data_IF_917397054333
#
_entry.id   IF_917397054333
#
_cell.length_a   1.000
_cell.length_b   1.000
_cell.length_c   1.000
_cell.angle_alpha   90.00
_cell.angle_beta   90.00
_cell.angle_gamma   90.00
#
_symmetry.space_group_name_H-M   'P 1'
#
loop_
_entity.id
_entity.type
_entity.pdbx_description
1 polymer ?
#
# COMPACT_ATOMS: atom_id res chain seq x y z
N UNK A 1 78.56 33.21 15.26
CA UNK A 1 79.70 32.08 15.18
C UNK A 1 78.83 30.82 15.37
N UNK A 2 78.57 30.03 14.70
CA UNK A 2 78.88 29.31 13.86
C UNK A 2 78.17 28.37 12.66
N UNK A 3 78.54 28.50 11.22
CA UNK A 3 77.53 27.75 10.46
C UNK A 3 78.14 26.18 10.17
N UNK A 4 77.26 25.56 10.33
CA UNK A 4 77.58 23.77 9.84
C UNK A 4 76.47 23.19 8.92
N UNK A 5 76.47 23.33 7.60
CA UNK A 5 75.77 23.18 6.22
C UNK A 5 75.35 21.40 6.39
N UNK A 6 74.59 21.18 6.16
CA UNK A 6 73.46 20.22 5.68
C UNK A 6 73.59 19.80 4.20
N UNK A 7 74.87 18.70 3.64
CA UNK A 7 74.47 17.91 2.97
C UNK A 7 72.84 17.32 2.22
N UNK A 8 72.64 18.03 1.04
CA UNK A 8 71.58 17.19 0.27
C UNK A 8 72.48 15.91 -0.12
N UNK A 9 71.43 14.90 -0.12
CA UNK A 9 71.06 13.49 -0.68
C UNK A 9 70.40 13.15 -1.67
N UNK A 10 70.34 12.97 -2.93
CA UNK A 10 69.10 12.58 -3.52
C UNK A 10 68.58 11.71 -3.67
N UNK A 11 67.27 11.37 -3.47
CA UNK A 11 66.78 9.66 -3.76
C UNK A 11 66.56 9.43 -5.10
N UNK A 12 67.10 7.91 -5.34
CA UNK A 12 67.06 7.17 -6.10
C UNK A 12 65.48 6.76 -6.92
N UNK A 13 65.54 7.13 -8.08
CA UNK A 13 64.69 6.39 -9.11
C UNK A 13 64.10 4.97 -9.02
N UNK A 14 63.20 5.02 -8.50
CA UNK A 14 62.53 3.45 -8.71
C UNK A 14 61.70 3.60 -10.03
N UNK A 15 61.86 2.71 -11.16
CA UNK A 15 60.86 2.60 -12.21
C UNK A 15 59.75 1.58 -11.86
N UNK A 16 58.48 2.76 -11.95
CA UNK A 16 57.15 1.94 -12.10
C UNK A 16 56.85 0.74 -13.60
N UNK A 17 57.00 0.06 -12.87
CA UNK A 17 56.17 -1.35 -13.85
C UNK A 17 54.77 -1.19 -14.30
N UNK A 18 54.65 -0.63 -15.15
CA UNK A 18 53.03 -0.74 -16.02
C UNK A 18 52.40 -1.74 -15.48
N UNK A 19 51.81 -2.38 -15.18
CA UNK A 19 50.74 -3.78 -15.19
C UNK A 19 49.54 -3.10 -16.26
N UNK A 20 49.31 -4.24 -17.00
CA UNK A 20 48.35 -4.47 -18.19
C UNK A 20 46.98 -4.34 -17.64
N UNK A 21 45.56 -3.99 -17.96
CA UNK A 21 44.50 -4.39 -17.43
C UNK A 21 44.37 -5.25 -17.59
N UNK A 22 42.95 -6.31 -16.46
CA UNK A 22 42.64 -7.61 -17.02
C UNK A 22 41.87 -7.76 -17.97
N UNK A 23 41.97 -8.77 -18.87
CA UNK A 23 40.83 -9.09 -20.19
C UNK A 23 40.09 -9.66 -19.50
N UNK A 24 38.67 -9.10 -19.94
CA UNK A 24 37.49 -9.68 -19.87
C UNK A 24 37.43 -11.17 -20.57
N UNK A 25 37.04 -12.26 -19.64
CA UNK A 25 36.64 -13.35 -19.89
C UNK A 25 35.56 -12.94 -20.58
N UNK A 26 35.37 -13.86 -21.75
CA UNK A 26 33.67 -13.97 -22.58
C UNK A 26 33.41 -15.40 -21.81
N UNK A 27 31.97 -15.03 -21.64
CA UNK A 27 31.04 -15.96 -20.89
C UNK A 27 30.49 -17.11 -21.75
N UNK A 28 31.03 -18.32 -21.69
CA UNK A 28 30.11 -18.93 -23.02
C UNK A 28 28.99 -19.25 -22.47
N UNK A 29 28.31 -18.98 -23.80
CA UNK A 29 26.40 -19.21 -23.77
C UNK A 29 26.46 -20.27 -23.65
N UNK A 30 25.61 -20.76 -22.27
CA UNK A 30 25.23 -22.20 -22.38
C UNK A 30 24.01 -22.36 -23.37
N UNK A 31 23.94 -23.60 -23.67
CA UNK A 31 22.47 -24.03 -24.54
C UNK A 31 21.25 -24.28 -24.07
N UNK A 32 20.14 -23.38 -24.26
CA UNK A 32 18.96 -23.36 -23.59
C UNK A 32 18.36 -24.75 -24.07
N UNK A 33 18.39 -25.56 -22.65
CA UNK A 33 16.98 -26.73 -22.60
C UNK A 33 15.70 -27.10 -23.19
N UNK A 34 15.68 -27.48 -24.77
CA UNK A 34 14.54 -27.49 -24.98
C UNK A 34 13.36 -27.83 -24.22
N UNK A 35 12.29 -27.32 -23.77
CA UNK A 35 11.28 -27.71 -22.80
C UNK A 35 10.24 -28.92 -23.91
N UNK A 36 9.70 -29.73 -22.97
CA UNK A 36 9.24 -31.02 -23.99
C UNK A 36 7.86 -30.43 -24.24
N UNK A 37 7.53 -30.76 -24.91
CA UNK A 37 5.55 -30.55 -25.47
C UNK A 37 4.66 -31.27 -24.50
N UNK A 38 3.80 -31.15 -24.01
CA UNK A 38 2.99 -32.37 -23.56
C UNK A 38 1.52 -31.33 -22.33
N UNK A 39 0.36 -31.77 -23.21
CA UNK A 39 -0.91 -31.60 -22.52
C UNK A 39 -0.86 -31.17 -21.49
N UNK A 40 -1.54 -29.63 -21.78
CA UNK A 40 -1.80 -28.46 -21.11
C UNK A 40 -3.20 -27.90 -21.43
N UNK A 41 -4.13 -28.70 -20.54
CA UNK A 41 -5.75 -28.68 -21.04
C UNK A 41 -7.17 -28.96 -20.05
N UNK A 42 -5.99 -29.96 -19.11
CA UNK A 42 -7.51 -30.29 -18.15
C UNK A 42 -6.77 -29.88 -16.32
N UNK A 43 -5.55 -29.35 -16.47
CA UNK A 43 -5.03 -29.25 -15.07
C UNK A 43 -5.63 -27.56 -14.30
N UNK A 44 -5.70 -26.95 -15.76
CA UNK A 44 -6.37 -25.16 -15.56
C UNK A 44 -7.91 -25.04 -15.07
N UNK A 45 -8.87 -25.97 -15.35
CA UNK A 45 -9.59 -26.34 -14.71
C UNK A 45 -9.71 -26.64 -13.40
N UNK A 46 -8.88 -27.62 -12.84
CA UNK A 46 -8.93 -28.41 -11.40
C UNK A 46 -8.23 -27.18 -10.56
N UNK A 47 -7.23 -26.09 -10.96
CA UNK A 47 -6.72 -24.59 -10.02
C UNK A 47 -7.75 -23.80 -9.29
N UNK A 48 -8.80 -23.43 -10.65
CA UNK A 48 -9.80 -22.63 -10.40
C UNK A 48 -10.76 -23.00 -9.62
N UNK A 49 -11.05 -24.00 -9.40
CA UNK A 49 -12.32 -24.64 -8.64
C UNK A 49 -11.41 -24.61 -7.21
N UNK A 50 -10.29 -25.19 -7.21
CA UNK A 50 -9.28 -25.13 -5.83
C UNK A 50 -9.29 -24.04 -5.18
N UNK A 51 -9.36 -22.90 -6.12
CA UNK A 51 -9.09 -21.48 -4.93
C UNK A 51 -10.48 -20.96 -5.09
N UNK A 52 -11.22 -21.13 -5.74
CA UNK A 52 -12.36 -20.69 -5.31
C UNK A 52 -13.01 -21.56 -4.39
N UNK A 53 -12.76 -22.70 -4.00
CA UNK A 53 -13.09 -23.44 -3.00
C UNK A 53 -12.58 -22.41 -1.49
N UNK A 54 -11.37 -22.43 -1.76
CA UNK A 54 -10.73 -22.17 -0.27
C UNK A 54 -11.07 -20.83 0.16
N UNK A 55 -11.46 -19.61 -1.09
CA UNK A 55 -11.46 -18.20 -0.87
C UNK A 55 -13.24 -18.72 0.08
N UNK A 56 -13.79 -19.55 -0.23
CA UNK A 56 -15.36 -19.83 0.13
C UNK A 56 -15.33 -20.41 1.59
N UNK A 57 -14.16 -21.17 2.15
CA UNK A 57 -14.55 -21.86 3.51
C UNK A 57 -13.48 -20.88 4.25
N UNK A 58 -12.34 -19.51 3.65
CA UNK A 58 -11.85 -18.09 4.15
C UNK A 58 -13.36 -17.67 4.79
N UNK A 59 -13.95 -17.48 3.89
CA UNK A 59 -14.90 -16.30 4.39
C UNK A 59 -16.14 -17.01 5.20
N UNK A 60 -16.29 -18.18 4.75
CA UNK A 60 -17.14 -18.83 6.00
C UNK A 60 -16.66 -18.75 7.49
N UNK A 61 -15.47 -19.08 7.40
CA UNK A 61 -14.63 -19.09 8.84
C UNK A 61 -14.68 -17.82 9.37
N UNK A 62 -14.05 -16.66 8.46
CA UNK A 62 -14.19 -15.50 9.23
C UNK A 62 -16.01 -14.68 9.65
N UNK A 63 -16.73 -15.35 8.85
CA UNK A 63 -18.16 -14.94 9.57
C UNK A 63 -18.50 -16.16 10.46
N UNK A 64 -18.17 -17.49 11.09
CA UNK A 64 -18.40 -17.76 12.02
C UNK A 64 -17.96 -17.52 13.42
N UNK A 65 -16.40 -17.00 13.12
CA UNK A 65 -15.64 -16.05 14.03
C UNK A 65 -16.53 -15.22 14.92
N UNK A 66 -17.01 -14.13 13.74
CA UNK A 66 -17.44 -12.91 14.31
C UNK A 66 -19.16 -13.07 15.45
N UNK A 67 -19.73 -14.28 14.73
CA UNK A 67 -20.75 -14.38 15.56
C UNK A 67 -21.13 -14.78 16.67
N UNK A 68 -19.45 -15.97 16.95
CA UNK A 68 -19.71 -16.16 18.23
C UNK A 68 -18.83 -15.23 19.64
N UNK A 69 -18.65 -14.18 19.64
CA UNK A 69 -18.75 -12.95 20.59
C UNK A 69 -19.89 -12.95 21.80
N UNK A 70 -20.14 -12.91 22.71
CA UNK A 70 -21.35 -12.21 23.28
C UNK A 70 -21.59 -11.45 23.41
N UNK A 71 -22.90 -11.01 23.06
CA UNK A 71 -24.09 -9.87 23.09
C UNK A 71 -24.57 -9.99 24.44
N UNK A 72 -24.45 -9.36 25.47
CA UNK A 72 -24.86 -9.26 26.46
C UNK A 72 -26.72 -9.06 26.18
N UNK A 73 -27.22 -9.45 26.82
CA UNK A 73 -28.56 -9.17 26.56
C UNK A 73 -29.49 -8.32 27.76
N UNK A 74 -30.01 -7.62 27.44
CA UNK A 74 -30.73 -6.62 28.37
C UNK A 74 -32.04 -6.73 27.88
N UNK A 75 -33.02 -7.17 28.20
CA UNK A 75 -34.34 -7.13 28.44
C UNK A 75 -34.96 -6.32 29.00
N UNK A 76 -36.47 -5.55 28.06
CA UNK A 76 -37.30 -5.41 28.40
C UNK A 76 -38.37 -5.04 27.70
N UNK A 77 -39.70 -5.17 27.59
CA UNK A 77 -40.90 -5.57 26.92
C UNK A 77 -41.32 -4.64 27.12
N UNK A 78 -42.29 -4.00 26.46
CA UNK A 78 -43.16 -2.40 26.63
C UNK A 78 -44.46 -3.10 25.27
N UNK A 79 -45.68 -3.27 25.82
CA UNK A 79 -47.48 -3.73 25.51
C UNK A 79 -47.37 -2.55 24.28
N UNK A 80 -48.11 -3.30 22.80
CA UNK A 80 -48.55 -3.18 21.89
C UNK A 80 -49.58 -2.32 22.61
N UNK A 81 -50.02 -0.67 22.17
CA UNK A 81 -51.31 -0.16 21.39
C UNK A 81 -51.91 0.47 20.84
N UNK A 82 -52.60 -0.33 19.96
CA UNK A 82 -53.18 0.00 18.64
C UNK A 82 -53.74 1.68 18.74
N UNK A 83 -53.16 2.09 17.28
CA UNK A 83 -54.36 3.56 17.11
C UNK A 83 -53.31 4.17 15.79
N UNK A 84 -54.95 4.06 14.96
CA UNK A 84 -54.76 4.97 13.86
C UNK A 84 -53.74 5.73 13.18
N UNK A 85 -53.98 5.04 11.63
CA UNK A 85 -52.80 5.85 10.46
C UNK A 85 -53.14 7.62 10.46
N UNK A 86 -52.64 8.29 10.11
CA UNK A 86 -52.49 10.01 9.61
C UNK A 86 -51.32 9.85 9.02
N UNK A 87 -50.81 9.48 7.51
CA UNK A 87 -50.06 9.75 6.70
C UNK A 87 -49.29 11.04 7.12
N UNK A 88 -47.89 10.99 7.96
CA UNK A 88 -47.18 12.05 8.07
C UNK A 88 -46.05 12.07 7.05
N UNK A 89 -46.19 13.21 6.61
CA UNK A 89 -44.82 13.47 5.50
C UNK A 89 -43.74 13.04 5.73
N UNK A 90 -42.87 12.94 4.69
CA UNK A 90 -41.42 12.38 5.30
C UNK A 90 -40.87 13.34 6.02
N UNK A 91 -40.38 13.15 7.82
CA UNK A 91 -39.37 13.60 8.56
C UNK A 91 -38.32 13.15 7.71
N UNK A 92 -37.80 14.55 7.35
CA UNK A 92 -36.25 15.05 6.92
C UNK A 92 -35.56 14.56 8.05
N UNK A 93 -34.97 13.00 8.49
CA UNK A 93 -34.47 12.88 9.29
C UNK A 93 -33.28 13.82 9.38
N UNK A 94 -33.09 14.73 10.19
CA UNK A 94 -31.85 15.39 10.93
C UNK A 94 -30.86 14.34 11.16
N UNK A 95 -29.90 14.48 10.06
CA UNK A 95 -28.36 13.27 11.17
C UNK A 95 -27.79 13.93 11.88
N UNK A 96 -28.37 13.37 13.46
CA UNK A 96 -28.16 13.75 14.36
C UNK A 96 -26.18 13.58 14.49
N UNK A 97 -25.46 14.14 14.31
CA UNK A 97 -23.99 14.11 14.72
C UNK A 97 -23.97 14.49 16.16
N UNK A 98 -22.90 13.46 16.69
CA UNK A 98 -21.91 13.70 17.84
C UNK A 98 -20.93 15.03 17.63
N UNK A 99 -20.51 15.78 18.28
CA UNK A 99 -19.03 16.85 18.28
C UNK A 99 -18.12 15.98 19.47
N UNK A 100 -16.93 15.70 18.32
CA UNK A 100 -15.84 15.21 19.28
C UNK A 100 -14.82 16.15 18.89
N UNK A 101 -14.01 16.43 20.26
CA UNK A 101 -12.80 17.16 20.19
C UNK A 101 -11.51 16.20 19.71
N UNK A 102 -10.56 16.59 19.11
CA UNK A 102 -9.58 16.04 18.30
C UNK A 102 -8.77 17.28 18.68
N UNK A 103 -7.53 16.54 19.59
CA UNK A 103 -6.16 17.70 19.20
C UNK A 103 -5.70 18.14 18.38
N UNK A 104 -5.49 19.09 18.31
CA UNK A 104 -4.49 19.87 16.69
C UNK A 104 -3.57 18.95 16.59
N UNK A 105 -2.53 18.69 18.08
CA UNK A 105 -1.41 18.28 17.55
C UNK A 105 -1.77 16.92 16.91
N UNK A 106 -2.61 15.79 17.04
CA UNK A 106 -3.22 15.04 16.10
C UNK A 106 -2.70 15.07 14.32
N UNK A 107 -3.09 16.49 13.98
CA UNK A 107 -2.96 16.67 12.64
C UNK A 107 -1.65 15.65 12.15
N UNK A 108 -0.62 15.78 13.26
CA UNK A 108 0.29 15.11 12.83
C UNK A 108 0.45 13.27 13.12
N UNK A 109 -0.60 12.91 13.61
CA UNK A 109 -0.56 11.50 13.62
C UNK A 109 -1.49 10.88 12.59
N UNK A 110 -1.44 9.37 12.39
CA UNK A 110 -2.59 8.48 11.99
C UNK A 110 -1.72 7.82 10.55
N UNK A 111 -2.66 6.99 10.06
CA UNK A 111 -2.24 6.51 8.77
C UNK A 111 -2.10 6.85 7.87
N UNK A 112 -2.88 8.14 7.29
CA UNK A 112 -2.94 9.42 6.34
C UNK A 112 -2.17 10.49 6.28
N UNK A 113 -1.20 10.62 7.08
CA UNK A 113 -0.23 11.56 7.32
C UNK A 113 1.03 11.39 6.06
N UNK A 114 0.54 12.72 5.14
CA UNK A 114 1.40 13.01 4.38
C UNK A 114 2.92 13.51 4.55
N UNK A 115 4.14 12.29 4.56
CA UNK A 115 5.57 12.91 4.21
C UNK A 115 6.02 12.81 2.77
N UNK A 116 6.92 13.68 2.34
CA UNK A 116 7.42 13.90 1.06
C UNK A 116 8.35 14.65 1.19
N UNK A 117 8.94 15.17 -0.18
CA UNK A 117 9.88 16.39 -0.09
C UNK A 117 9.55 17.77 0.69
N UNK A 118 8.32 18.23 0.38
CA UNK A 118 7.75 19.42 0.83
C UNK A 118 7.17 19.32 2.53
N UNK A 119 6.65 18.54 2.72
CA UNK A 119 6.09 18.06 4.41
C UNK A 119 7.17 16.84 5.24
N UNK A 120 7.36 17.39 5.73
CA UNK A 120 8.03 17.05 6.87
C UNK A 120 7.54 15.78 8.08
N UNK A 121 8.24 14.92 8.48
CA UNK A 121 7.20 14.02 9.73
C UNK A 121 7.59 14.87 11.13
N UNK A 122 6.86 14.77 11.50
CA UNK A 122 6.83 15.96 12.50
C UNK A 122 6.88 14.96 14.20
N UNK A 123 6.57 13.75 14.46
CA UNK A 123 6.26 13.29 15.50
C UNK A 123 7.62 12.40 15.99
N UNK A 124 8.56 12.83 17.17
CA UNK A 124 9.89 12.98 17.43
C UNK A 124 9.96 10.87 17.85
N UNK A 125 8.58 10.58 18.89
CA UNK A 125 9.02 9.14 19.70
C UNK A 125 7.70 8.73 18.87
N UNK A 126 7.19 8.00 17.48
CA UNK A 126 6.55 7.21 17.35
C UNK A 126 5.68 6.46 18.27
N UNK A 127 4.32 5.89 18.57
CA UNK A 127 4.24 4.86 19.25
C UNK A 127 3.67 3.60 18.75
N UNK A 128 3.45 2.72 19.56
CA UNK A 128 3.16 1.24 18.15
C UNK A 128 4.24 0.79 17.36
N UNK A 129 5.60 1.37 17.77
CA UNK A 129 6.19 0.62 16.49
C UNK A 129 6.99 -1.06 17.31
N UNK A 130 6.73 -1.97 16.72
CA UNK A 130 7.42 -3.08 17.13
C UNK A 130 8.11 -3.94 16.04
N UNK A 131 8.65 -4.84 16.52
CA UNK A 131 9.71 -5.60 15.44
C UNK A 131 8.54 -6.26 14.60
N UNK A 132 8.96 -6.31 13.48
CA UNK A 132 8.45 -6.92 12.37
C UNK A 132 8.87 -8.69 12.62
N UNK A 133 9.94 -8.67 13.13
CA UNK A 133 10.42 -10.28 13.48
C UNK A 133 9.97 -11.35 14.41
N UNK A 134 9.71 -10.62 15.35
CA UNK A 134 8.36 -10.53 16.45
C UNK A 134 7.35 -11.23 16.56
N UNK A 135 6.82 -10.33 15.78
CA UNK A 135 5.20 -10.67 14.90
C UNK A 135 4.91 -11.25 13.72
N UNK A 136 5.88 -11.55 13.05
CA UNK A 136 5.68 -12.40 11.53
C UNK A 136 5.16 -13.08 11.41
N UNK A 137 4.58 -13.92 10.38
CA UNK A 137 4.39 -15.72 9.93
C UNK A 137 5.74 -16.27 9.58
N UNK A 138 5.41 -17.01 9.49
CA UNK A 138 6.46 -17.73 8.44
C UNK A 138 6.65 -18.00 7.35
N UNK A 139 5.74 -17.01 7.04
CA UNK A 139 5.82 -17.17 5.20
C UNK A 139 6.79 -16.12 4.60
N UNK A 140 7.82 -14.80 5.14
CA UNK A 140 8.57 -14.57 4.98
C UNK A 140 9.31 -14.06 5.82
N UNK A 141 10.58 -13.72 5.26
CA UNK A 141 11.81 -12.79 5.85
C UNK A 141 11.98 -11.74 6.10
N UNK A 142 12.87 -11.22 7.37
CA UNK A 142 12.97 -9.84 7.57
C UNK A 142 14.48 -10.04 7.79
N UNK A 143 15.17 -8.91 7.47
CA UNK A 143 16.49 -8.76 7.28
C UNK A 143 17.40 -8.22 8.51
N UNK A 144 16.32 -8.10 9.49
CA UNK A 144 16.95 -7.73 10.80
C UNK A 144 16.01 -7.86 12.41
N UNK A 145 16.47 -8.35 13.12
CA UNK A 145 14.99 -8.53 14.33
C UNK A 145 14.95 -6.93 14.94
N UNK A 146 15.77 -5.70 14.37
CA UNK A 146 15.53 -4.29 14.39
C UNK A 146 14.25 -3.86 13.41
N UNK A 147 14.07 -4.63 12.53
CA UNK A 147 13.23 -4.22 11.58
C UNK A 147 11.99 -4.13 11.95
N UNK A 148 11.53 -2.46 11.86
CA UNK A 148 10.44 -2.40 12.54
C UNK A 148 9.35 -1.53 11.85
N UNK A 149 7.54 -1.22 12.26
CA UNK A 149 6.75 -0.81 11.77
C UNK A 149 6.01 -0.56 13.00
N UNK A 150 4.83 0.30 12.43
CA UNK A 150 3.64 0.35 13.54
C UNK A 150 2.59 -0.86 13.44
N UNK A 151 2.20 -1.27 14.76
CA UNK A 151 1.65 -2.24 14.82
C UNK A 151 0.40 -2.64 14.05
N UNK A 152 -0.28 -1.96 13.59
CA UNK A 152 -1.47 -2.11 12.44
C UNK A 152 -1.04 -2.99 10.82
N UNK A 153 0.29 -1.75 10.54
CA UNK A 153 1.01 -2.01 9.53
C UNK A 153 1.71 -3.57 9.23
N UNK A 154 2.19 -4.06 10.67
CA UNK A 154 2.64 -5.31 10.66
C UNK A 154 1.80 -6.41 10.34
N UNK A 155 0.17 -6.27 11.34
CA UNK A 155 -0.77 -7.06 11.20
C UNK A 155 -1.29 -7.08 9.51
N UNK A 156 -1.17 -6.22 9.30
CA UNK A 156 -1.96 -6.34 7.70
C UNK A 156 -0.67 -6.80 6.74
N UNK A 157 0.51 -6.40 7.33
CA UNK A 157 1.51 -7.29 6.32
C UNK A 157 1.75 -8.72 6.26
N UNK A 158 1.35 -9.35 8.04
CA UNK A 158 1.37 -10.26 7.93
C UNK A 158 -0.26 -11.42 7.06
N UNK A 159 -1.05 -10.34 7.16
CA UNK A 159 -2.34 -11.35 6.29
C UNK A 159 -1.90 -10.91 4.71
N UNK A 160 -1.18 -10.00 3.86
CA UNK A 160 -0.63 -10.10 2.85
C UNK A 160 -0.02 -10.77 2.59
N UNK A 161 1.12 -11.21 3.23
CA UNK A 161 2.12 -11.77 2.95
C UNK A 161 1.70 -13.86 3.45
N UNK A 162 0.87 -13.91 4.44
CA UNK A 162 -0.12 -14.90 4.21
C UNK A 162 -0.57 -15.43 2.40
N UNK A 163 -1.63 -14.65 2.72
CA UNK A 163 -2.09 -14.92 1.40
C UNK A 163 -1.62 -14.84 0.07
N UNK A 164 -0.09 -14.77 -0.11
CA UNK A 164 0.85 -14.21 -1.10
C UNK A 164 0.95 -15.97 -1.12
N UNK A 165 1.32 -16.20 -0.08
CA UNK A 165 2.01 -17.78 0.06
C UNK A 165 1.24 -18.90 -0.07
N UNK A 166 -0.34 -18.19 0.16
CA UNK A 166 -1.37 -19.08 -0.48
C UNK A 166 -1.79 -19.43 -1.52
N UNK A 167 -1.62 -18.07 -2.18
CA UNK A 167 -2.06 -18.05 -4.20
C UNK A 167 -0.29 -18.41 -4.43
N UNK A 168 0.77 -18.20 -4.25
CA UNK A 168 1.54 -18.41 -5.06
C UNK A 168 2.48 -19.60 -4.41
N UNK A 169 2.94 -19.91 -3.32
CA UNK A 169 3.49 -20.89 -2.85
C UNK A 169 5.13 -20.62 -2.42
N UNK A 170 5.20 -18.74 -2.61
CA UNK A 170 6.27 -18.21 -2.82
C UNK A 170 6.73 -17.74 -0.76
N UNK A 171 7.99 -18.65 -0.37
CA UNK A 171 8.00 -17.59 0.74
C UNK A 171 9.15 -17.13 0.97
N UNK A 172 10.02 -16.63 -0.33
CA UNK A 172 10.94 -16.02 -0.61
C UNK A 172 10.94 -14.42 -0.24
N UNK A 173 10.17 -13.59 0.11
CA UNK A 173 9.87 -12.58 0.24
C UNK A 173 10.67 -12.13 1.06
N UNK A 174 11.33 -10.83 1.77
CA UNK A 174 11.95 -10.29 2.85
C UNK A 174 11.65 -8.83 2.70
N UNK A 175 11.15 -8.73 4.14
CA UNK A 175 11.17 -7.10 4.07
C UNK A 175 12.83 -6.59 4.60
N UNK A 176 13.30 -5.72 3.99
CA UNK A 176 14.76 -4.94 3.70
C UNK A 176 14.70 -3.98 4.83
N UNK A 177 13.78 -3.27 4.70
CA UNK A 177 13.51 -1.81 5.41
C UNK A 177 12.20 -1.43 5.96
N UNK A 178 12.09 -0.67 7.19
CA UNK A 178 10.96 -0.51 7.78
C UNK A 178 11.37 0.72 8.65
N UNK A 179 11.00 1.23 9.80
CA UNK A 179 10.72 2.09 10.76
C UNK A 179 12.18 2.61 10.50
N UNK A 180 12.66 4.37 10.58
CA UNK A 180 13.82 4.66 10.68
C UNK A 180 13.99 5.75 11.72
N UNK A 181 14.63 5.85 12.42
CA UNK A 181 14.67 7.05 13.09
C UNK A 181 15.30 8.34 12.39
N UNK A 182 14.98 9.44 12.66
CA UNK A 182 15.51 10.65 11.61
C UNK A 182 16.85 10.57 11.94
N UNK A 183 17.88 10.13 12.86
CA UNK A 183 19.04 10.13 13.02
C UNK A 183 19.74 8.61 11.99
N UNK A 184 19.13 7.57 11.89
CA UNK A 184 19.56 6.39 10.88
C UNK A 184 18.76 7.12 9.38
N UNK A 185 17.56 8.07 8.94
CA UNK A 185 17.76 8.89 7.83
C UNK A 185 19.39 9.69 7.55
N UNK A 186 19.58 10.49 8.44
CA UNK A 186 20.76 10.94 8.08
C UNK A 186 21.65 10.46 8.33
N UNK A 187 21.72 8.85 8.85
CA UNK A 187 23.70 8.23 8.47
C UNK A 187 23.65 8.03 6.87
N UNK A 188 21.92 7.61 6.44
CA UNK A 188 21.99 7.05 5.00
C UNK A 188 21.80 8.15 3.78
N UNK A 189 21.74 9.22 4.40
CA UNK A 189 21.68 10.54 3.79
C UNK A 189 22.96 10.59 3.07
N UNK A 190 23.97 11.09 4.50
CA UNK A 190 25.03 11.70 4.45
C UNK A 190 25.93 10.16 3.56
N UNK A 191 25.71 8.83 3.98
CA UNK A 191 26.53 7.98 3.07
C UNK A 191 26.20 7.96 1.57
N UNK A 192 25.01 7.91 1.00
CA UNK A 192 24.90 8.37 -0.41
C UNK A 192 25.61 9.64 -1.36
N UNK A 193 25.79 11.10 -0.08
CA UNK A 193 25.89 12.04 -0.35
C UNK A 193 28.31 11.80 -0.75
N UNK A 194 28.58 10.51 0.33
CA UNK A 194 29.86 10.38 0.35
C UNK A 194 30.21 9.72 -0.61
N UNK A 195 29.28 8.32 -0.99
CA UNK A 195 29.26 7.39 -2.27
C UNK A 195 29.53 8.59 -3.79
N UNK A 196 28.23 9.40 -3.98
CA UNK A 196 28.02 9.89 -5.12
C UNK A 196 28.60 11.40 -5.58
N UNK A 197 29.47 11.29 -4.53
CA UNK A 197 29.84 13.00 -4.56
C UNK A 197 29.40 14.93 -4.76
N UNK A 198 27.75 14.07 -4.93
CA UNK A 198 26.93 15.42 -4.86
C UNK A 198 26.46 15.87 -3.77
N UNK A 199 25.75 17.10 -3.64
CA UNK A 199 25.74 18.12 -3.07
C UNK A 199 24.02 17.85 -1.99
N UNK A 200 23.24 17.22 -2.69
CA UNK A 200 22.29 16.72 -1.99
C UNK A 200 21.64 14.86 -3.27
N UNK A 201 21.16 14.51 -2.31
CA UNK A 201 21.01 13.13 -2.76
C UNK A 201 19.44 13.20 -3.57
N UNK A 202 18.80 12.64 -4.96
CA UNK A 202 18.68 11.96 -5.04
C UNK A 202 17.75 11.08 -5.63
N UNK A 203 18.43 9.89 -4.47
CA UNK A 203 17.91 8.80 -4.01
C UNK A 203 17.60 7.98 -2.58
N UNK A 204 17.77 9.32 -1.96
CA UNK A 204 17.54 9.32 -0.64
C UNK A 204 16.95 10.43 0.48
N UNK A 205 15.25 10.20 0.61
CA UNK A 205 15.23 11.35 1.45
C UNK A 205 15.98 12.16 2.03
N UNK A 206 15.85 13.62 2.56
CA UNK A 206 16.24 13.94 3.30
C UNK A 206 15.56 13.76 4.75
N UNK A 207 16.69 13.87 5.96
CA UNK A 207 16.01 13.46 7.26
C UNK A 207 14.94 14.79 7.52
N UNK A 208 13.85 13.60 8.21
CA UNK A 208 12.77 14.24 8.32
C UNK A 208 11.44 14.27 6.98
N UNK A 209 11.70 13.58 6.17
CA UNK A 209 11.03 13.47 4.83
C UNK A 209 11.09 12.16 4.36
N UNK A 210 11.40 11.45 4.84
CA UNK A 210 11.20 9.77 4.81
C UNK A 210 10.45 9.47 5.07
N UNK A 211 8.89 8.14 4.73
CA UNK A 211 8.37 7.82 4.88
C UNK A 211 8.06 6.70 5.77
N UNK A 212 9.85 6.27 5.59
CA UNK A 212 9.98 5.15 6.77
C UNK A 212 9.84 6.03 8.42
N UNK A 213 10.28 7.54 8.96
CA UNK A 213 10.12 7.97 9.72
C UNK A 213 9.16 7.98 10.02
N UNK A 214 7.39 7.73 9.63
CA UNK A 214 6.19 7.41 10.17
C UNK A 214 5.86 6.03 10.49
N UNK A 215 6.81 4.84 10.20
CA UNK A 215 6.87 3.34 10.61
C UNK A 215 6.02 2.63 9.74
N UNK A 216 5.24 3.39 8.66
CA UNK A 216 4.00 2.84 8.24
C UNK A 216 4.70 2.37 6.48
N UNK A 217 5.91 2.61 6.60
CA UNK A 217 6.52 1.84 5.05
C UNK A 217 7.65 0.83 5.56
N UNK A 218 7.43 0.54 4.07
CA UNK A 218 8.52 -0.38 4.05
C UNK A 218 9.10 -1.00 2.49
N UNK A 219 10.05 -1.59 2.78
CA UNK A 219 10.84 -2.11 1.53
C UNK A 219 11.02 -3.38 0.88
N UNK A 220 10.68 -3.93 -0.22
CA UNK A 220 11.11 -5.83 -0.32
C UNK A 220 12.18 -5.88 -1.25
N UNK A 221 12.39 -6.87 -0.97
CA UNK A 221 13.78 -7.69 -1.68
C UNK A 221 12.96 -9.10 -1.73
N UNK A 222 14.06 -9.97 -2.48
CA UNK A 222 13.89 -11.73 -2.33
C UNK A 222 14.99 -11.95 -1.90
N UNK A 223 14.99 -13.28 -0.95
CA UNK A 223 15.56 -13.60 -0.62
C UNK A 223 15.22 -15.25 -0.64
N UNK A 224 16.65 -15.91 -0.87
CA UNK A 224 16.09 -17.33 -1.96
C UNK A 224 17.78 -18.22 -1.67
N UNK A 225 17.99 -19.28 -0.83
CA UNK A 225 19.14 -19.77 -0.71
C UNK A 225 20.87 -18.99 -0.53
N UNK A 226 20.27 -18.33 0.48
CA UNK A 226 20.88 -17.12 1.31
C UNK A 226 21.62 -15.91 0.61
N UNK A 227 21.12 -15.55 -0.34
CA UNK A 227 21.54 -14.59 -1.30
C UNK A 227 20.10 -13.79 -1.46
N UNK A 228 20.10 -12.15 -1.19
CA UNK A 228 19.56 -11.32 -1.62
C UNK A 228 19.39 -11.04 -3.13
N UNK A 229 18.31 -10.50 -3.87
CA UNK A 229 17.79 -10.15 -5.04
C UNK A 229 17.00 -8.84 -4.87
N UNK A 230 16.88 -8.23 -6.08
CA UNK A 230 16.40 -7.04 -6.52
C UNK A 230 14.76 -7.33 -6.72
N UNK A 231 14.08 -6.70 -6.11
CA UNK A 231 12.07 -6.95 -5.86
C UNK A 231 11.64 -6.12 -7.31
N UNK A 232 11.14 -6.42 -7.87
CA UNK A 232 10.61 -5.32 -8.73
C UNK A 232 9.38 -5.74 -9.34
N UNK A 233 8.40 -6.40 -8.45
CA UNK A 233 7.19 -6.27 -8.20
C UNK A 233 6.42 -7.35 -9.98
N UNK A 234 7.18 -8.21 -10.48
CA UNK A 234 6.74 -8.70 -11.91
C UNK A 234 6.40 -10.48 -11.87
N UNK A 235 6.33 -10.55 -13.12
CA UNK A 235 6.00 -12.54 -12.60
C UNK A 235 4.50 -12.75 -11.95
N UNK A 236 5.06 -13.87 -10.81
CA UNK A 236 4.69 -14.09 -10.02
C UNK A 236 4.39 -13.28 -8.72
N UNK A 237 5.27 -11.99 -8.38
CA UNK A 237 5.39 -11.23 -7.22
C UNK A 237 4.15 -10.01 -8.07
N UNK A 238 4.00 -9.95 -9.50
CA UNK A 238 2.72 -8.96 -9.73
C UNK A 238 1.47 -9.15 -8.64
N UNK A 239 1.48 -10.24 -8.28
CA UNK A 239 0.33 -10.46 -7.00
C UNK A 239 0.34 -9.52 -6.06
N UNK A 240 1.03 -9.07 -5.55
CA UNK A 240 1.47 -8.42 -4.50
C UNK A 240 1.15 -7.00 -4.56
N UNK A 241 1.37 -6.09 -6.12
CA UNK A 241 0.85 -5.24 -6.54
C UNK A 241 -0.59 -4.93 -6.58
N UNK A 242 -1.34 -6.37 -7.37
CA UNK A 242 -3.03 -6.67 -7.28
C UNK A 242 -3.42 -6.52 -6.45
N UNK A 243 -3.13 -7.22 -5.17
CA UNK A 243 -3.73 -7.25 -4.00
C UNK A 243 -3.40 -6.24 -2.62
N UNK A 244 -2.51 -5.96 -2.89
CA UNK A 244 -1.60 -4.77 -1.38
C UNK A 244 -2.53 -4.42 -0.77
N UNK A 245 -3.50 -3.42 -1.19
CA UNK A 245 -4.69 -2.49 -1.42
C UNK A 245 -6.00 -3.60 -0.33
N UNK A 246 -6.04 -4.70 -0.67
CA UNK A 246 -7.29 -5.20 -0.11
C UNK A 246 -6.41 -5.43 1.88
N UNK A 247 -4.96 -5.23 1.82
CA UNK A 247 -4.87 -5.32 3.10
C UNK A 247 -4.18 -3.90 3.75
N UNK A 248 -4.77 -2.50 2.74
CA UNK A 248 -4.32 -1.30 3.57
C UNK A 248 -2.83 -1.11 2.70
N UNK A 249 -2.06 -1.59 2.01
CA UNK A 249 -1.19 -0.94 1.67
C UNK A 249 -1.00 -0.54 -0.14
N UNK A 250 -0.59 0.12 -0.65
CA UNK A 250 -0.23 1.22 -1.91
C UNK A 250 1.15 0.84 -2.15
N UNK A 251 1.21 0.49 -3.71
CA UNK A 251 3.06 0.96 -4.08
C UNK A 251 2.63 2.45 -4.11
N UNK A 252 3.69 2.68 -3.33
CA UNK A 252 3.93 4.38 -3.34
C UNK A 252 4.31 5.19 -4.31
N UNK A 253 5.07 4.61 -5.56
CA UNK A 253 6.39 5.66 -6.20
C UNK A 253 5.88 4.48 -7.32
N UNK A 254 4.84 5.10 -8.46
CA UNK A 254 4.80 4.75 -9.72
C UNK A 254 5.11 5.60 -10.70
N UNK A 255 5.93 4.72 -12.13
CA UNK A 255 6.22 5.65 -13.17
C UNK A 255 5.78 6.69 -13.32
N UNK A 256 4.08 6.83 -13.28
CA UNK A 256 2.99 8.07 -13.83
C UNK A 256 2.62 8.97 -13.05
N UNK A 257 3.30 8.18 -11.77
CA UNK A 257 3.14 9.53 -10.30
C UNK A 257 4.59 10.07 -10.19
N UNK A 258 5.37 10.12 -10.81
CA UNK A 258 6.81 11.09 -9.99
C UNK A 258 6.73 12.66 -10.01
N UNK A 259 5.62 12.96 -11.00
CA UNK A 259 5.49 14.41 -11.75
C UNK A 259 4.94 15.16 -9.97
N UNK A 260 3.89 13.89 -9.47
CA UNK A 260 3.19 14.83 -8.35
C UNK A 260 4.24 14.35 -6.68
N UNK A 261 4.53 13.25 -7.23
CA UNK A 261 5.25 13.03 -5.64
C UNK A 261 6.60 13.52 -5.04
N UNK A 262 7.34 13.52 -6.53
CA UNK A 262 8.95 14.19 -6.59
C UNK A 262 9.64 12.93 -6.72
N UNK A 263 9.36 11.75 -6.41
CA UNK A 263 10.06 10.29 -6.20
C UNK A 263 10.70 9.39 -7.21
N UNK A 264 11.40 9.02 -7.58
CA UNK A 264 11.21 7.72 -8.67
C UNK A 264 11.00 6.57 -8.80
N UNK A 265 9.94 5.73 -9.81
CA UNK A 265 9.48 4.92 -9.21
C UNK A 265 10.15 3.68 -8.60
N UNK A 266 9.98 3.05 -7.50
CA UNK A 266 10.23 2.50 -6.73
C UNK A 266 9.18 0.97 -5.96
N UNK A 267 9.17 0.17 -7.31
CA UNK A 267 8.63 -1.48 -7.11
C UNK A 267 8.33 -1.83 -5.89
N UNK A 268 9.73 -1.74 -4.88
CA UNK A 268 9.94 -2.40 -3.81
C UNK A 268 8.77 -1.66 -2.30
N UNK A 269 8.89 0.07 -2.43
CA UNK A 269 8.67 0.56 -1.52
C UNK A 269 7.02 0.29 -1.58
N UNK A 270 6.18 -0.27 -0.74
CA UNK A 270 4.97 -0.09 -0.34
C UNK A 270 4.91 1.16 1.42
N UNK A 271 3.64 1.75 1.49
CA UNK A 271 2.71 2.72 2.32
C UNK A 271 1.71 1.71 2.48
N UNK A 272 1.71 2.23 4.23
CA UNK A 272 0.60 1.31 4.38
C UNK A 272 -0.29 3.04 4.95
N UNK A 273 -1.62 2.72 4.04
CA UNK A 273 -2.76 3.51 4.88
C UNK A 273 -4.05 3.41 5.00
N UNK A 274 -4.18 2.19 5.24
CA UNK A 274 -5.15 1.37 6.08
C UNK A 274 -6.61 1.06 4.82
N UNK A 275 -7.66 0.58 5.39
CA UNK A 275 -8.55 0.40 5.05
C UNK A 275 -9.77 1.34 5.67
N UNK A 276 -10.77 2.16 4.36
CA UNK A 276 -10.54 1.92 2.59
C UNK A 276 -9.90 2.47 1.97
N UNK A 277 -9.39 3.27 2.41
CA UNK A 277 -8.46 4.41 1.73
C UNK A 277 -7.51 3.56 0.24
N UNK A 278 -7.01 3.10 0.86
CA UNK A 278 -5.83 2.22 0.05
C UNK A 278 -6.55 1.49 -1.59
N UNK A 279 -7.79 1.06 -0.95
CA UNK A 279 -8.61 0.03 -1.98
C UNK A 279 -9.39 1.85 -3.03
N UNK A 280 -9.48 2.37 -2.10
CA UNK A 280 -9.68 3.91 -3.08
C UNK A 280 -8.87 4.42 -4.02
N UNK A 281 -7.47 4.62 -3.25
CA UNK A 281 -6.34 4.67 -4.05
C UNK A 281 -6.03 3.73 -5.38
N UNK A 282 -5.89 2.75 -5.14
CA UNK A 282 -5.72 1.41 -6.08
C UNK A 282 -6.44 1.81 -7.33
N UNK A 283 -8.31 1.49 -6.86
CA UNK A 283 -9.23 1.68 -7.98
C UNK A 283 -9.29 3.21 -9.07
N UNK A 284 -8.86 4.16 -8.53
CA UNK A 284 -8.60 5.38 -8.73
C UNK A 284 -7.27 5.75 -9.80
N UNK A 285 -6.28 4.73 -9.63
CA UNK A 285 -4.89 5.44 -9.50
C UNK A 285 -4.47 6.60 -9.24
N UNK A 286 -4.58 7.18 -7.91
CA UNK A 286 -4.07 7.83 -7.31
C UNK A 286 -3.39 7.35 -6.47
N UNK A 287 -2.43 8.57 -6.24
CA UNK A 287 -1.60 8.74 -5.08
C UNK A 287 -1.89 9.66 -3.79
N UNK A 288 -0.83 9.35 -3.01
CA UNK A 288 -1.13 9.80 -1.50
C UNK A 288 -1.75 11.36 -1.43
N UNK A 289 -0.86 12.09 -2.32
CA UNK A 289 -1.16 13.50 -2.29
C UNK A 289 -2.12 13.76 -2.93
N UNK A 290 -2.68 13.32 -4.04
CA UNK A 290 -4.09 13.75 -5.54
C UNK A 290 -5.14 12.75 -3.96
N UNK A 291 -4.75 11.65 -3.55
CA UNK A 291 -5.96 11.46 -2.60
C UNK A 291 -6.44 12.36 -1.23
N UNK A 292 -5.70 12.69 -0.56
CA UNK A 292 -5.97 13.90 0.17
C UNK A 292 -5.87 15.22 -0.54
N UNK A 293 -5.94 15.81 -1.58
CA UNK A 293 -6.10 16.33 -1.86
C UNK A 293 -7.78 16.87 -2.36
N UNK A 294 -8.02 15.49 -2.83
CA UNK A 294 -9.62 15.13 -3.57
C UNK A 294 -10.18 14.90 -2.47
N UNK A 295 -10.25 14.59 -1.09
CA UNK A 295 -10.66 14.27 0.20
C UNK A 295 -11.13 16.02 0.86
N UNK A 296 -10.51 16.80 0.46
CA UNK A 296 -10.74 18.54 0.62
C UNK A 296 -11.82 18.54 0.66
N UNK A 297 -12.79 18.17 -0.68
CA UNK A 297 -13.69 17.88 -1.26
C UNK A 297 -15.05 17.47 -0.95
N UNK A 298 -14.96 16.71 0.01
CA UNK A 298 -16.15 15.79 1.19
C UNK A 298 -15.77 16.55 2.26
N UNK A 299 -17.48 16.45 2.51
CA UNK A 299 -17.48 17.17 4.67
C UNK A 299 -18.32 15.80 4.99
N UNK A 300 -18.83 16.00 6.01
CA UNK A 300 -19.54 15.31 6.90
C UNK A 300 -20.81 15.41 6.29
N UNK A 301 -21.87 16.39 5.90
CA UNK A 301 -22.94 16.82 4.77
C UNK A 301 -22.79 15.55 3.49
N UNK A 302 -21.67 16.00 3.10
CA UNK A 302 -21.28 15.33 1.51
C UNK A 302 -20.07 14.87 1.55
N UNK A 303 -20.56 12.81 2.41
CA UNK A 303 -18.94 12.38 2.56
C UNK A 303 -18.69 11.33 0.93
N UNK A 304 -17.03 11.69 1.10
CA UNK A 304 -17.12 10.16 -0.09
C UNK A 304 -17.56 8.98 0.28
N UNK A 305 -18.48 7.73 -0.36
CA UNK A 305 -18.45 6.53 -0.30
C UNK A 305 -17.54 5.86 -0.92
N UNK A 306 -17.03 5.02 -0.24
CA UNK A 306 -16.05 4.15 -0.23
C UNK A 306 -16.54 2.46 0.02
N UNK A 307 -16.45 1.62 -0.95
CA UNK A 307 -16.64 0.49 -0.61
C UNK A 307 -15.44 -0.42 -0.52
N UNK A 308 -15.06 -0.97 0.51
CA UNK A 308 -13.78 -2.03 0.76
C UNK A 308 -13.88 -3.23 -0.40
N UNK A 309 -12.86 -3.94 -0.29
CA UNK A 309 -12.89 -5.04 -1.31
C UNK A 309 -13.76 -6.53 -0.93
N UNK A 310 -13.95 -6.56 0.89
CA UNK A 310 -15.12 -6.85 1.51
C UNK A 310 -16.41 -6.60 1.42
N UNK A 311 -16.91 -5.71 0.46
CA UNK A 311 -18.10 -4.76 0.06
C UNK A 311 -18.47 -4.14 1.49
N UNK A 312 -17.67 -3.89 2.42
CA UNK A 312 -18.21 -2.96 3.75
C UNK A 312 -17.92 -1.70 2.83
N UNK A 313 -19.53 -0.69 3.71
CA UNK A 313 -18.92 0.63 2.95
C UNK A 313 -18.35 1.52 4.12
N UNK A 314 -17.99 2.67 3.45
CA UNK A 314 -17.58 4.00 4.48
C UNK A 314 -17.72 4.93 3.92
N UNK A 315 -17.68 6.13 4.86
CA UNK A 315 -18.10 7.28 4.69
C UNK A 315 -16.65 7.84 5.14
N UNK A 316 -16.05 9.00 4.05
CA UNK A 316 -15.14 9.56 4.33
C UNK A 316 -14.67 11.11 4.17
N UNK A 317 -14.80 11.70 4.98
CA UNK A 317 -14.45 13.05 4.69
C UNK A 317 -12.90 13.93 5.22
N UNK A 318 -13.27 15.25 5.37
CA UNK A 318 -12.26 16.27 5.57
C UNK A 318 -12.84 17.12 6.54
N UNK A 319 -11.80 17.42 7.67
CA UNK A 319 -11.81 18.22 8.57
C UNK A 319 -10.98 19.41 8.70
N UNK A 320 -11.23 20.75 8.37
CA UNK A 320 -9.88 21.39 8.50
C UNK A 320 -9.65 21.73 10.22
N UNK A 321 -8.54 22.13 10.33
CA UNK A 321 -8.10 22.02 11.80
C UNK A 321 -8.38 23.30 12.40
N UNK A 322 -9.10 23.61 13.36
CA UNK A 322 -9.50 25.36 13.85
C UNK A 322 -8.11 25.88 14.17
N UNK A 323 -7.37 26.62 13.63
CA UNK A 323 -5.64 27.46 13.81
C UNK A 323 -6.15 28.17 15.07
N UNK A 324 -7.80 28.75 15.59
CA UNK A 324 -7.74 29.40 16.65
C UNK A 324 -7.75 28.79 18.09
N UNK A 325 -8.09 27.13 17.76
CA UNK A 325 -8.05 26.43 19.18
C UNK A 325 -7.54 25.40 19.06
N UNK A 326 -6.89 24.67 20.10
CA UNK A 326 -5.90 24.11 20.78
C UNK A 326 -6.59 22.18 20.18
N UNK A 327 -8.00 22.35 19.97
CA UNK A 327 -8.79 21.12 19.35
C UNK A 327 -9.76 21.75 18.56
N UNK A 328 -10.06 20.48 17.50
CA UNK A 328 -10.62 20.82 16.67
C UNK A 328 -11.98 19.58 16.57
N UNK A 329 -13.63 20.26 16.14
CA UNK A 329 -14.68 19.28 16.36
C UNK A 329 -14.95 19.13 15.09
N UNK A 330 -15.03 17.25 15.43
CA UNK A 330 -15.31 16.47 14.03
C UNK A 330 -16.90 16.44 14.26
N UNK A 331 -17.19 16.19 13.45
CA UNK A 331 -18.87 15.50 13.50
C UNK A 331 -19.22 13.99 13.12
N UNK A 332 -19.67 13.22 14.21
CA UNK A 332 -19.57 11.73 13.74
C UNK A 332 -20.66 11.39 13.59
N UNK A 333 -21.82 10.08 13.12
CA UNK A 333 -22.52 9.57 13.30
C UNK A 333 -23.18 8.91 14.75
N UNK A 334 -23.89 9.13 15.41
CA UNK A 334 -23.75 8.49 17.31
C UNK A 334 -23.61 7.08 16.63
N UNK A 335 -22.91 6.63 18.07
CA UNK A 335 -22.67 4.92 17.53
C UNK A 335 -21.51 4.80 16.49
N UNK A 336 -21.73 5.10 15.60
CA UNK A 336 -21.28 4.89 14.46
C UNK A 336 -18.76 4.07 15.11
N UNK A 337 -18.70 3.82 14.52
CA UNK A 337 -17.08 3.13 14.69
C UNK A 337 -16.63 4.41 13.30
N UNK A 338 -15.74 5.21 13.96
CA UNK A 338 -15.18 5.55 12.79
C UNK A 338 -13.45 5.67 13.55
N UNK A 339 -12.85 6.07 12.44
CA UNK A 339 -11.10 6.33 12.42
C UNK A 339 -10.90 7.97 12.28
N UNK A 340 -9.74 8.84 12.71
CA UNK A 340 -9.51 9.80 12.89
C UNK A 340 -7.71 9.80 12.57
N UNK A 341 -7.39 9.91 11.48
CA UNK A 341 -6.16 10.62 10.97
C UNK A 341 -6.15 12.20 10.59
N UNK A 342 -4.14 12.35 10.90
CA UNK A 342 -4.49 13.48 10.29
C UNK A 342 -3.63 13.48 8.96
N UNK A 343 -3.33 14.89 8.51
CA UNK A 343 -2.88 14.74 7.02
C UNK A 343 -1.84 15.45 6.85
N UNK A 344 -1.31 15.37 8.64
CA UNK A 344 0.49 16.04 8.93
C UNK A 344 0.64 17.65 7.85
N UNK A 345 -0.52 18.31 7.90
CA UNK A 345 -0.68 19.84 6.78
C UNK A 345 -2.05 20.53 7.65
N UNK A 346 -3.19 20.41 7.46
CA UNK A 346 -3.89 21.37 7.98
C UNK A 346 -5.08 20.93 8.07
N UNK A 347 -5.63 19.60 8.89
CA UNK A 347 -6.86 18.87 8.95
C UNK A 347 -6.51 17.33 9.05
N UNK A 348 -7.86 16.97 9.14
CA UNK A 348 -8.63 15.29 9.41
C UNK A 348 -8.96 14.71 8.74
N UNK A 349 -8.87 13.77 8.27
CA UNK A 349 -9.61 12.54 7.69
C UNK A 349 -10.42 11.99 8.65
N UNK A 350 -11.83 12.02 8.45
CA UNK A 350 -12.96 11.27 9.25
C UNK A 350 -12.95 10.21 8.36
N UNK A 351 -13.13 8.77 9.08
CA UNK A 351 -13.67 7.63 8.35
C UNK A 351 -14.79 6.79 9.35
N UNK A 352 -16.08 6.85 8.27
CA UNK A 352 -16.94 6.12 9.37
C UNK A 352 -17.24 4.59 8.45
N UNK A 353 -17.58 3.66 9.15
CA UNK A 353 -17.91 2.75 8.73
C UNK A 353 -19.06 2.60 9.09
N UNK A 354 -20.08 2.28 8.29
CA UNK A 354 -21.65 2.46 8.09
C UNK A 354 -22.15 1.47 8.40
N UNK A 355 -21.42 0.57 9.03
CA UNK A 355 -22.26 -1.33 9.41
C UNK A 355 -22.89 -1.72 8.11
N UNK A 356 -22.61 -1.26 6.95
CA UNK A 356 -23.11 -1.46 5.92
C UNK A 356 -22.64 -2.35 4.61
N UNK A 357 -23.40 -3.48 4.24
CA UNK A 357 -22.09 -4.58 3.30
C UNK A 357 -23.10 -4.52 1.81
N UNK A 358 -22.51 -3.72 0.85
CA UNK A 358 -23.14 -4.22 -0.79
C UNK A 358 -23.28 -5.58 -0.64
N UNK A 359 -24.53 -5.60 -0.87
CA UNK A 359 -25.15 -6.78 -1.73
C UNK A 359 -24.95 -7.14 -2.77
N UNK A 360 -24.33 -8.49 -3.19
CA UNK A 360 -23.38 -8.78 -4.53
C UNK A 360 -24.68 -8.97 -5.28
N UNK A 361 -25.55 -8.31 -5.62
CA UNK A 361 -26.41 -8.44 -7.11
C UNK A 361 -26.11 -6.92 -7.82
N UNK A 362 -25.14 -6.00 -7.87
CA UNK A 362 -24.55 -5.32 -8.73
C UNK A 362 -23.64 -5.69 -9.98
N UNK A 363 -23.28 -6.19 -9.79
CA UNK A 363 -21.82 -6.97 -9.95
C UNK A 363 -22.15 -7.99 -11.82
N UNK A 364 -23.32 -8.34 -11.97
CA UNK A 364 -23.74 -9.24 -12.85
C UNK A 364 -23.94 -8.19 -14.66
N UNK A 365 -24.20 -7.32 -14.71
CA UNK A 365 -24.68 -6.48 -15.82
C UNK A 365 -23.79 -5.77 -16.15
N UNK A 366 -22.39 -6.43 -16.72
CA UNK A 366 -21.73 -6.11 -17.73
C UNK A 366 -22.12 -6.99 -19.11
N UNK A 367 -23.27 -6.10 -19.88
CA UNK A 367 -23.58 -6.56 -21.08
C UNK A 367 -22.42 -7.05 -22.39
N UNK A 368 -22.58 -8.54 -22.42
CA UNK A 368 -22.30 -8.78 -23.48
C UNK A 368 -22.53 -8.12 -25.33
N UNK A 369 -21.51 -7.80 -25.75
CA UNK A 369 -22.02 -7.45 -27.38
C UNK A 369 -22.80 -8.08 -27.54
N UNK A 370 -24.07 -7.93 -28.09
CA UNK A 370 -25.17 -8.32 -29.02
C UNK A 370 -24.24 -9.06 -30.48
N UNK A 371 -24.34 -10.05 -30.68
CA UNK A 371 -24.08 -10.55 -32.28
C UNK A 371 -25.20 -10.32 -33.10
N UNK A 372 -25.31 -9.65 -33.89
CA UNK A 372 -26.19 -8.89 -34.96
C UNK A 372 -25.64 -9.97 -36.06
N UNK A 373 -26.26 -11.45 -36.11
CA UNK A 373 -27.19 -12.10 -36.90
C UNK A 373 -28.06 -10.96 -37.83
N UNK A 374 -27.27 -10.63 -39.04
CA UNK A 374 -28.09 -10.68 -40.23
C UNK A 374 -28.01 -11.46 -41.70
N UNK A 375 -28.27 -12.22 -41.60
CA UNK A 375 -28.48 -13.35 -43.02
C UNK A 375 -29.00 -12.58 -43.74
N UNK A 376 -28.76 -12.43 -44.68
CA UNK A 376 -29.64 -12.85 -46.25
C UNK A 376 -28.62 -12.94 -47.85
N UNK A 377 -28.33 -14.19 -47.47
CA UNK A 377 -28.64 -14.62 -49.17
C UNK A 377 -28.62 -13.60 -50.39
N UNK A 378 -27.67 -13.66 -51.61
CA UNK A 378 -28.41 -14.01 -52.78
C UNK A 378 -27.36 -13.96 -54.06
N UNK A 379 -26.37 -15.34 -54.37
CA UNK A 379 -26.97 -15.93 -55.60
C UNK A 379 -25.92 -15.05 -57.11
N UNK A 380 -24.66 -16.15 -57.28
CA UNK A 380 -24.75 -16.55 -58.56
C UNK A 380 -24.08 -15.31 -59.59
N UNK A 381 -22.96 -16.39 -60.27
CA UNK A 381 -22.57 -16.13 -61.63
C UNK A 381 -20.98 -15.89 -61.95
N UNK A 382 -20.43 -16.42 -62.78
CA UNK A 382 -19.74 -16.60 -63.91
C UNK A 382 -18.49 -15.61 -64.15
N UNK A 383 -17.85 -16.25 -64.57
CA UNK A 383 -17.20 -16.15 -65.72
C UNK A 383 -15.46 -16.12 -65.77
N UNK A 384 -14.34 -16.15 -66.35
CA UNK A 384 -13.77 -16.49 -67.14
C UNK A 384 -12.19 -15.63 -67.15
N UNK A 385 -11.66 -16.08 -67.15
CA UNK A 385 -10.15 -16.32 -68.04
C UNK A 385 -8.95 -14.78 -67.89
N UNK A 386 -8.36 -15.03 -68.11
CA UNK A 386 -7.04 -14.72 -68.91
C UNK A 386 -6.60 -13.05 -68.98
N UNK A 387 -5.12 -13.26 -68.56
CA UNK A 387 -3.82 -13.06 -68.76
C UNK A 387 -2.22 -13.18 -67.95
#
# INVERSE_FOLDING_TARGET
MSQEQKKQSRPAKNGAKKQAPPQKKQMSRRPNPRRPRGTGGKMAAEIIVSVALVAFVGYQGFHMYRSLSPISQGSEAVDLVSGNSEAEAPTEEKNIYENVAVSNEDVHAGDLILVNTDTAYVEENPTEIVSIYDHKTDNYHVSGTETSLRQPAVDALNQMLDAFYVATGHQDMIVISGYRTNAQQQELYDADLAETGEQTSTRVALPGHSEHESGYALDFSLYTDGVQYDYDGTGEYAWINENCAHYGYVLRYTEDKQDTTGIQAEPWHYRYVGQPHATYMMENNVCLEEYLTLLKNYTADEPLSITNWDGEIYQVYYVAADASADSTYIMVPPNAKYTVSGNNSDGFIVTVDTGEIQSGEAAAETTAPEENEDASATTAAETSAAE
#
